data_IF_787437749504
#
_entry.id   IF_787437749504
#
_cell.length_a   1.000
_cell.length_b   1.000
_cell.length_c   1.000
_cell.angle_alpha   90.00
_cell.angle_beta   90.00
_cell.angle_gamma   90.00
#
_symmetry.space_group_name_H-M   'P 1'
#
loop_
_entity.id
_entity.type
_entity.pdbx_description
1 polymer ?
#
# COMPACT_ATOMS: atom_id res chain seq x y z
N UNK A 1 -27.23 6.20 -19.02
CA UNK A 1 -25.96 7.14 -18.84
C UNK A 1 -25.54 6.21 -17.69
N UNK A 2 -24.00 5.76 -17.88
CA UNK A 2 -22.99 5.24 -16.96
C UNK A 2 -22.32 6.00 -16.76
N UNK A 3 -22.55 7.18 -15.77
CA UNK A 3 -21.45 8.26 -15.23
C UNK A 3 -21.31 7.90 -13.63
N UNK A 4 -21.45 6.45 -13.41
CA UNK A 4 -21.00 6.24 -11.52
C UNK A 4 -20.11 4.64 -12.08
N UNK A 5 -19.61 4.09 -13.47
CA UNK A 5 -19.17 3.06 -13.56
C UNK A 5 -17.48 3.48 -13.30
N UNK A 6 -17.36 4.48 -14.20
CA UNK A 6 -15.65 5.31 -14.79
C UNK A 6 -14.60 5.37 -13.52
N UNK A 7 -15.69 5.93 -12.26
CA UNK A 7 -15.03 6.98 -10.93
C UNK A 7 -14.81 5.39 -10.19
N UNK A 8 -16.28 4.59 -9.66
CA UNK A 8 -15.62 3.58 -9.09
C UNK A 8 -14.18 2.74 -9.46
N UNK A 9 -14.73 2.52 -10.96
CA UNK A 9 -13.00 1.92 -11.47
C UNK A 9 -11.94 2.68 -11.15
N UNK A 10 -11.35 3.86 -10.97
CA UNK A 10 -10.09 4.80 -11.25
C UNK A 10 -10.01 4.74 -9.06
N UNK A 11 -10.87 5.11 -8.42
CA UNK A 11 -10.75 4.70 -6.77
C UNK A 11 -10.39 3.02 -6.89
N UNK A 12 -11.01 2.18 -7.27
CA UNK A 12 -10.61 0.64 -6.86
C UNK A 12 -9.53 0.07 -7.49
N UNK A 13 -9.17 0.78 -8.76
CA UNK A 13 -7.34 0.69 -9.11
C UNK A 13 -6.07 1.45 -8.28
N UNK A 14 -7.05 2.74 -7.86
CA UNK A 14 -6.03 2.97 -7.14
C UNK A 14 -5.66 2.59 -5.65
N UNK A 15 -6.96 2.12 -4.98
CA UNK A 15 -6.94 1.18 -3.90
C UNK A 15 -6.00 -0.01 -3.76
N UNK A 16 -6.21 -0.68 -4.73
CA UNK A 16 -5.35 -1.97 -5.18
C UNK A 16 -3.73 -1.34 -5.42
N UNK A 17 -2.90 -0.37 -6.01
CA UNK A 17 -2.05 0.17 -6.29
C UNK A 17 -1.74 0.17 -5.14
N UNK A 18 -2.10 1.25 -4.56
CA UNK A 18 -1.69 1.57 -3.16
C UNK A 18 -1.70 0.72 -2.05
N UNK A 19 -2.69 -0.27 -1.81
CA UNK A 19 -2.59 -1.27 -0.53
C UNK A 19 -1.31 -2.63 -1.59
N UNK A 20 -1.12 -3.09 -2.77
CA UNK A 20 0.22 -3.22 -3.02
C UNK A 20 1.60 -2.75 -2.57
N UNK A 21 1.81 -1.62 -2.96
CA UNK A 21 2.91 -0.72 -2.31
C UNK A 21 2.98 -1.15 -0.73
N UNK A 22 2.22 -1.11 -0.21
CA UNK A 22 1.99 -1.21 1.35
C UNK A 22 2.80 -2.51 1.97
N UNK A 23 2.09 -3.64 0.66
CA UNK A 23 2.03 -4.90 0.85
C UNK A 23 3.63 -5.20 0.71
N UNK A 24 4.10 -4.98 -0.48
CA UNK A 24 5.46 -5.32 -1.18
C UNK A 24 6.21 -4.04 -0.25
N UNK A 25 6.38 -3.07 0.18
CA UNK A 25 7.47 -2.53 0.61
C UNK A 25 7.85 -2.93 1.96
N UNK A 26 7.02 -3.33 3.15
CA UNK A 26 7.45 -3.96 3.97
C UNK A 26 8.04 -5.81 3.67
N UNK A 27 7.28 -6.43 2.97
CA UNK A 27 8.26 -7.55 2.71
C UNK A 27 9.44 -7.37 1.47
N UNK A 28 9.64 -6.66 1.12
CA UNK A 28 11.27 -6.25 0.66
C UNK A 28 11.77 -5.57 1.65
N UNK A 29 11.40 -4.62 2.47
CA UNK A 29 12.36 -4.57 3.68
C UNK A 29 12.39 -5.71 4.75
N UNK A 30 11.61 -6.38 4.62
CA UNK A 30 12.09 -7.91 5.56
C UNK A 30 12.94 -8.46 5.24
N UNK A 31 12.85 -9.07 3.61
CA UNK A 31 13.77 -9.46 3.06
C UNK A 31 15.22 -8.97 2.77
N UNK A 32 15.30 -8.04 3.53
CA UNK A 32 16.62 -7.26 3.28
C UNK A 32 17.36 -6.52 1.96
N UNK A 33 16.37 -6.18 0.97
CA UNK A 33 16.51 -5.83 -0.03
C UNK A 33 16.78 -4.29 0.05
N UNK A 34 16.02 -3.40 0.98
CA UNK A 34 16.77 -2.39 1.30
C UNK A 34 16.74 -1.98 2.81
N UNK A 35 17.96 -1.44 2.86
CA UNK A 35 17.99 -1.45 4.86
C UNK A 35 17.23 0.60 4.69
N UNK A 36 16.47 0.52 5.56
CA UNK A 36 16.05 2.27 5.92
C UNK A 36 17.37 2.72 6.63
N UNK A 37 17.27 3.68 5.75
CA UNK A 37 18.05 4.49 6.31
C UNK A 37 18.08 4.96 7.71
N UNK A 38 18.00 5.09 9.12
CA UNK A 38 18.10 5.02 10.40
C UNK A 38 17.34 6.74 10.83
N UNK A 39 16.71 6.96 11.32
CA UNK A 39 15.77 8.53 12.31
C UNK A 39 17.32 9.50 12.04
N UNK A 40 18.32 9.09 12.56
CA UNK A 40 19.63 10.04 12.55
C UNK A 40 20.04 10.82 10.87
N UNK A 41 19.72 10.39 9.93
CA UNK A 41 19.70 10.95 8.38
C UNK A 41 18.48 11.74 8.01
N UNK A 42 17.33 12.02 8.94
CA UNK A 42 16.25 12.33 8.78
C UNK A 42 15.89 13.96 7.98
N UNK A 43 17.52 15.14 8.43
CA UNK A 43 17.22 16.04 7.74
C UNK A 43 17.33 16.07 6.25
N UNK A 44 17.48 15.11 5.48
CA UNK A 44 17.29 14.90 3.64
C UNK A 44 16.17 13.58 3.76
N UNK A 45 15.31 13.66 4.48
CA UNK A 45 14.04 12.39 4.15
C UNK A 45 13.67 12.50 3.26
N UNK A 46 13.68 12.11 2.17
CA UNK A 46 12.42 11.27 1.53
C UNK A 46 11.17 10.71 1.78
N UNK A 47 10.24 11.26 1.21
CA UNK A 47 8.90 10.80 1.26
C UNK A 47 9.11 9.10 1.39
N UNK A 48 9.88 8.97 0.32
CA UNK A 48 10.23 7.38 0.44
C UNK A 48 10.95 6.44 1.75
N UNK A 49 11.45 7.44 2.50
CA UNK A 49 12.28 6.69 3.31
C UNK A 49 11.58 7.11 5.11
N UNK A 50 10.27 7.72 4.51
CA UNK A 50 9.09 7.66 5.44
C UNK A 50 8.46 6.70 5.73
N UNK A 51 8.19 6.49 4.73
CA UNK A 51 7.31 4.68 3.89
C UNK A 51 8.30 3.49 4.55
N UNK A 52 9.39 3.43 4.39
CA UNK A 52 10.18 2.93 4.90
C UNK A 52 9.96 2.63 6.17
N UNK A 53 10.32 3.40 6.60
CA UNK A 53 10.04 3.36 8.16
C UNK A 53 9.43 3.62 9.17
N UNK A 54 8.06 3.35 8.32
CA UNK A 54 6.24 3.38 8.57
C UNK A 54 6.18 1.74 8.29
N UNK A 55 6.88 1.43 7.66
CA UNK A 55 6.86 -0.41 7.08
C UNK A 55 7.86 -1.01 8.15
N UNK A 56 8.49 -0.78 8.38
CA UNK A 56 9.25 -1.21 9.57
C UNK A 56 8.85 -1.49 11.03
N UNK A 57 8.56 0.10 11.08
CA UNK A 57 7.73 0.27 12.82
C UNK A 57 6.26 -0.41 12.96
N UNK A 58 5.50 -0.96 11.97
CA UNK A 58 4.48 -1.21 12.36
C UNK A 58 4.13 -2.71 11.12
N UNK A 59 4.02 -3.45 11.78
CA UNK A 59 3.55 -4.69 10.68
C UNK A 59 2.20 -5.25 10.32
N UNK A 60 1.14 -4.09 10.99
CA UNK A 60 0.39 -3.81 10.88
C UNK A 60 0.40 -3.30 9.25
N UNK A 61 1.00 -2.29 8.68
CA UNK A 61 1.14 -1.77 7.06
C UNK A 61 0.58 -2.59 6.58
N UNK A 62 1.40 -4.07 6.21
CA UNK A 62 0.80 -5.14 5.26
C UNK A 62 -0.47 -5.25 5.30
N UNK A 63 -0.74 -5.51 6.72
CA UNK A 63 -2.90 -5.75 7.01
C UNK A 63 -3.51 -4.67 6.18
N UNK A 64 -3.20 -3.46 6.52
CA UNK A 64 -3.32 -1.99 6.10
C UNK A 64 -3.76 -2.27 4.48
N UNK A 65 -2.58 -2.44 3.66
CA UNK A 65 -2.56 -2.53 2.20
C UNK A 65 -3.19 -3.70 1.60
N UNK A 66 -3.31 -5.00 2.65
CA UNK A 66 -4.39 -6.13 1.97
C UNK A 66 -5.63 -5.74 2.48
N UNK A 67 -6.32 -4.99 2.84
CA UNK A 67 -7.75 -4.41 3.79
C UNK A 67 -7.59 -3.14 2.43
N UNK A 68 -6.98 -2.22 1.90
CA UNK A 68 -7.48 -1.50 1.08
C UNK A 68 -6.97 -2.40 -1.00
N UNK A 69 -6.37 -3.57 -0.42
CA UNK A 69 -6.72 -4.66 -2.03
C UNK A 69 -8.24 -4.57 -1.92
N UNK A 70 -8.78 -5.34 -0.98
CA UNK A 70 -10.29 -5.91 -0.56
C UNK A 70 -10.38 -5.03 -0.61
N UNK A 71 -10.57 -3.82 0.23
CA UNK A 71 -12.08 -2.90 -0.48
C UNK A 71 -12.09 -2.05 -2.20
N UNK A 72 -10.77 -2.11 -2.71
CA UNK A 72 -10.40 -1.71 -4.03
C UNK A 72 -11.46 -2.78 -4.58
N UNK A 73 -10.89 -4.38 -4.82
CA UNK A 73 -11.53 -5.43 -5.49
C UNK A 73 -13.53 -5.56 -5.34
N UNK A 74 -13.50 -5.09 -3.60
CA UNK A 74 -15.05 -5.05 -3.63
C UNK A 74 -15.61 -3.74 -4.68
N UNK A 75 -15.31 -2.72 -4.46
CA UNK A 75 -15.48 -1.28 -5.56
C UNK A 75 -15.01 -2.07 -6.76
N UNK A 76 -14.63 -2.84 -7.41
CA UNK A 76 -14.20 -2.82 -8.67
C UNK A 76 -15.65 -4.19 -8.78
N UNK A 77 -16.43 -4.30 -7.77
CA UNK A 77 -17.46 -5.56 -8.10
C UNK A 77 -16.95 -7.02 -8.04
N UNK A 78 -15.26 -7.07 -7.80
CA UNK A 78 -14.92 -8.52 -8.25
C UNK A 78 -15.17 -9.15 -6.40
N UNK A 79 -16.24 -10.03 -7.06
CA UNK A 79 -16.77 -11.04 -5.76
C UNK A 79 -15.55 -12.27 -5.29
N UNK A 80 -14.38 -12.15 -4.44
CA UNK A 80 -13.69 -12.94 -3.98
C UNK A 80 -14.48 -14.16 -3.72
N UNK A 81 -13.71 -15.33 -4.13
CA UNK A 81 -14.44 -16.63 -3.47
C UNK A 81 -13.52 -17.15 -2.29
N UNK A 82 -13.96 -16.55 -1.25
CA UNK A 82 -14.35 -16.90 0.28
C UNK A 82 -15.21 -16.46 0.94
#
# INVERSE_FOLDING_TARGET
MQKGNGTNQFLGSVLILVGLVLVVLPVLAWAGIFQPVGIRAIGAATPWDVLLLLAQTIPWVAALGLLLIYAGLKLLGVTLPF
#
